data_IF_581249358505
#
_entry.id   IF_581249358505
#
_cell.length_a   1.000
_cell.length_b   1.000
_cell.length_c   1.000
_cell.angle_alpha   90.00
_cell.angle_beta   90.00
_cell.angle_gamma   90.00
#
_symmetry.space_group_name_H-M   'P 1'
#
loop_
_entity.id
_entity.type
_entity.pdbx_description
1 polymer ?
#
# COMPACT_ATOMS: atom_id res chain seq x y z
N UNK A 1 26.45 10.82 -12.96
CA UNK A 1 26.02 9.74 -11.72
C UNK A 1 24.88 10.11 -11.28
N UNK A 2 23.85 11.35 -11.73
CA UNK A 2 22.55 11.46 -11.50
C UNK A 2 21.64 11.54 -12.48
N UNK A 3 21.84 11.33 -13.39
CA UNK A 3 20.76 10.76 -14.84
C UNK A 3 20.56 9.35 -14.67
N UNK A 4 21.79 8.67 -14.50
CA UNK A 4 21.67 6.95 -14.49
C UNK A 4 20.17 6.69 -13.43
N UNK A 5 20.73 7.13 -12.02
CA UNK A 5 19.70 6.65 -11.36
C UNK A 5 18.67 7.26 -10.93
N UNK A 6 18.37 8.10 -11.72
CA UNK A 6 17.01 8.99 -12.42
C UNK A 6 15.99 8.01 -13.05
N UNK A 7 16.78 7.30 -14.38
CA UNK A 7 16.32 6.15 -14.99
C UNK A 7 15.84 5.33 -14.61
N UNK A 8 16.89 4.59 -13.82
CA UNK A 8 16.36 3.48 -13.10
C UNK A 8 15.02 3.49 -12.52
N UNK A 9 14.98 4.80 -11.55
CA UNK A 9 13.77 5.10 -10.50
C UNK A 9 12.69 5.13 -11.21
N UNK A 10 12.70 6.16 -12.66
CA UNK A 10 11.43 6.17 -13.17
C UNK A 10 11.24 4.53 -14.28
N UNK A 11 11.83 3.76 -14.16
CA UNK A 11 11.71 2.80 -15.13
C UNK A 11 11.23 2.11 -13.78
N UNK A 12 11.74 1.76 -12.28
CA UNK A 12 11.05 0.94 -11.34
C UNK A 12 10.00 1.55 -11.04
N UNK A 13 9.18 2.74 -11.13
CA UNK A 13 8.63 3.38 -10.37
C UNK A 13 7.23 2.81 -11.46
N UNK A 14 7.06 2.60 -12.99
CA UNK A 14 6.86 2.04 -14.11
C UNK A 14 6.16 0.33 -14.00
N UNK A 15 7.69 -0.10 -13.35
CA UNK A 15 7.55 -1.66 -13.67
C UNK A 15 6.35 -1.79 -12.45
N UNK A 16 6.70 -1.39 -11.48
CA UNK A 16 6.33 -1.77 -10.08
C UNK A 16 4.65 -1.50 -10.19
N UNK A 17 4.54 -0.33 -10.59
CA UNK A 17 2.98 0.01 -10.91
C UNK A 17 2.36 -0.78 -11.91
N UNK A 18 2.99 -1.54 -12.87
CA UNK A 18 2.55 -2.32 -14.01
C UNK A 18 2.39 -3.54 -13.19
N UNK A 19 3.24 -4.43 -12.25
CA UNK A 19 3.50 -5.42 -11.80
C UNK A 19 2.02 -5.89 -10.35
N UNK A 20 2.20 -4.76 -9.52
CA UNK A 20 2.13 -4.95 -8.50
C UNK A 20 0.51 -3.98 -8.27
N UNK A 21 0.00 -2.95 -9.01
CA UNK A 21 -0.97 -2.00 -8.87
C UNK A 21 -2.36 -2.85 -9.61
N UNK A 22 -3.08 -3.19 -8.67
CA UNK A 22 -4.93 -3.17 -8.75
C UNK A 22 -5.19 -2.35 -9.57
N UNK A 23 -5.73 -1.84 -10.91
CA UNK A 23 -6.74 -0.52 -11.18
C UNK A 23 -8.22 -0.47 -10.91
N UNK A 24 -8.63 -1.80 -10.49
CA UNK A 24 -10.41 -2.01 -9.99
C UNK A 24 -10.16 -1.76 -8.87
N UNK A 25 -9.28 -2.35 -7.80
CA UNK A 25 -9.31 -2.49 -6.82
C UNK A 25 -8.98 -1.02 -6.18
N UNK A 26 -7.77 -0.25 -6.82
CA UNK A 26 -7.16 1.51 -6.17
C UNK A 26 -6.10 1.47 -5.28
N UNK A 27 -5.26 -0.16 -5.12
CA UNK A 27 -4.15 -0.40 -4.78
C UNK A 27 -3.14 -1.38 -4.92
N UNK A 28 -1.76 -1.38 -4.02
CA UNK A 28 -0.69 -2.25 -4.58
C UNK A 28 -1.52 -3.75 -3.56
N UNK A 29 -0.68 -5.10 -4.06
CA UNK A 29 -1.20 -5.63 -3.68
C UNK A 29 0.29 -6.70 -3.81
N UNK A 30 0.16 -7.89 -3.60
CA UNK A 30 1.61 -8.83 -3.44
C UNK A 30 1.25 -9.77 -5.00
N UNK A 31 2.04 -9.71 -5.73
CA UNK A 31 2.37 -10.18 -7.39
C UNK A 31 2.58 -12.07 -6.08
N UNK A 32 2.13 -13.01 -7.12
CA UNK A 32 1.83 -14.19 -6.67
C UNK A 32 2.67 -14.79 -7.90
N UNK A 33 3.78 -15.13 -8.22
CA UNK A 33 4.41 -15.86 -9.37
C UNK A 33 3.78 -17.44 -9.54
N UNK A 34 3.32 -18.19 -9.08
CA UNK A 34 3.40 -19.21 -9.05
C UNK A 34 1.78 -19.36 -10.01
N UNK A 35 1.16 -18.70 -9.51
CA UNK A 35 -0.52 -18.30 -10.12
C UNK A 35 -0.46 -17.35 -10.81
N UNK A 36 0.31 -16.37 -11.49
CA UNK A 36 0.60 -14.92 -12.53
C UNK A 36 -0.12 -13.97 -11.82
N UNK A 37 -1.45 -14.65 -10.35
CA UNK A 37 -2.23 -13.39 -10.23
C UNK A 37 -1.54 -12.31 -9.03
N UNK A 38 -2.32 -11.47 -8.90
CA UNK A 38 -2.27 -10.65 -7.30
C UNK A 38 -2.83 -11.34 -6.19
N UNK A 39 -2.26 -11.24 -5.55
CA UNK A 39 -2.72 -11.22 -4.22
C UNK A 39 -3.69 -10.57 -3.80
N UNK A 40 -5.20 -11.26 -3.39
CA UNK A 40 -6.11 -10.48 -3.01
C UNK A 40 -6.65 -9.44 -1.13
N UNK A 41 -5.64 -10.47 -0.59
CA UNK A 41 -5.85 -10.54 0.92
C UNK A 41 -5.31 -9.07 1.01
N UNK A 42 -5.95 -8.59 2.25
CA UNK A 42 -6.12 -7.19 2.79
C UNK A 42 -5.03 -6.91 3.67
N UNK A 43 -3.40 -6.72 3.38
CA UNK A 43 -2.77 -5.74 4.31
C UNK A 43 -2.38 -3.94 4.26
N UNK A 44 -2.30 -3.76 5.17
CA UNK A 44 -1.96 -2.35 5.31
C UNK A 44 -0.90 -2.35 4.17
N UNK A 45 0.57 -2.99 3.80
CA UNK A 45 1.39 -3.19 3.43
C UNK A 45 1.02 -2.02 1.77
N UNK A 46 -0.27 -2.54 1.45
CA UNK A 46 -1.02 -2.05 0.39
C UNK A 46 -0.99 -0.24 0.32
N UNK A 47 -0.41 0.23 1.08
CA UNK A 47 -0.21 1.66 1.11
C UNK A 47 1.29 2.05 1.15
N UNK A 48 1.93 1.48 1.72
CA UNK A 48 3.69 1.73 1.71
C UNK A 48 3.92 2.41 0.34
N UNK A 49 3.18 1.80 -0.72
CA UNK A 49 3.70 3.17 -2.12
C UNK A 49 3.76 4.72 -2.19
N UNK A 50 2.64 4.91 -1.37
CA UNK A 50 2.20 6.17 -1.13
C UNK A 50 3.81 6.39 0.18
N UNK A 51 4.07 6.00 0.85
CA UNK A 51 5.24 6.37 2.17
C UNK A 51 6.60 6.65 1.59
N UNK A 52 6.58 5.94 0.03
CA UNK A 52 7.64 6.00 -0.76
C UNK A 52 7.85 7.01 -2.19
N UNK A 53 6.71 7.34 -1.77
CA UNK A 53 6.09 8.08 -3.19
C UNK A 53 6.33 7.73 -4.46
N UNK A 54 6.48 5.95 -4.66
CA UNK A 54 7.06 4.99 -5.74
C UNK A 54 5.25 4.70 -6.52
N UNK A 55 5.17 6.16 -7.20
CA UNK A 55 4.23 6.01 -8.13
C UNK A 55 3.75 7.48 -8.74
N UNK A 56 3.54 7.87 -9.87
CA UNK A 56 2.92 9.19 -10.81
C UNK A 56 2.30 9.94 -9.71
N UNK A 57 3.35 11.02 -9.53
CA UNK A 57 3.48 12.22 -8.69
C UNK A 57 2.18 12.96 -9.19
N UNK A 58 1.90 13.27 -10.41
CA UNK A 58 0.60 14.15 -11.03
C UNK A 58 -0.34 12.95 -10.85
N UNK A 59 -0.84 11.70 -10.22
CA UNK A 59 -1.76 11.28 -10.12
C UNK A 59 -2.47 11.68 -8.51
N UNK A 60 -2.80 12.55 -9.01
CA UNK A 60 -4.22 13.31 -7.55
C UNK A 60 -4.99 12.56 -7.12
N UNK A 61 -5.51 11.68 -7.90
CA UNK A 61 -6.38 10.54 -7.31
C UNK A 61 -6.10 9.37 -6.72
N UNK A 62 -4.45 8.76 -6.56
CA UNK A 62 -4.22 7.87 -6.15
C UNK A 62 -4.16 7.61 -4.51
N UNK A 63 -4.13 9.25 -4.00
CA UNK A 63 -4.17 8.42 -2.79
C UNK A 63 -5.74 8.43 -2.14
N UNK A 64 -6.48 9.11 -2.92
CA UNK A 64 -8.14 8.44 -2.54
C UNK A 64 -8.84 7.65 -2.45
N UNK A 65 -7.90 6.58 -3.91
CA UNK A 65 -8.15 5.74 -3.83
C UNK A 65 -7.99 4.70 -3.02
N UNK A 66 -6.57 4.80 -2.66
CA UNK A 66 -5.86 3.78 -1.49
C UNK A 66 -6.47 3.90 -0.38
N UNK A 67 -6.83 5.49 -0.14
CA UNK A 67 -7.41 5.62 1.17
C UNK A 67 -9.10 4.92 1.12
N UNK A 68 -9.77 4.83 -0.14
CA UNK A 68 -11.11 4.31 -0.16
C UNK A 68 -10.96 2.36 -0.04
N UNK A 69 -10.10 2.27 -0.83
CA UNK A 69 -9.52 0.89 -0.32
C UNK A 69 -9.75 0.14 0.76
N UNK A 70 -8.57 0.46 1.84
CA UNK A 70 -8.49 0.68 3.20
C UNK A 70 -9.89 0.47 4.23
N UNK A 71 -10.14 1.52 3.58
CA UNK A 71 -11.72 1.72 4.07
C UNK A 71 -12.76 0.66 3.63
N UNK A 72 -12.80 0.26 2.71
CA UNK A 72 -13.90 -0.83 2.24
C UNK A 72 -13.16 -2.28 2.73
N UNK A 73 -11.52 -2.66 2.65
CA UNK A 73 -11.48 -3.72 3.11
C UNK A 73 -11.09 -3.92 4.49
N UNK A 74 -11.52 -2.77 5.10
CA UNK A 74 -11.87 -3.10 7.18
C UNK A 74 -10.18 -2.71 7.56
N UNK A 75 -9.68 -2.12 6.90
CA UNK A 75 -8.35 -2.25 7.36
C UNK A 75 -7.84 -0.75 8.72
N UNK A 76 -9.35 -0.13 8.44
CA UNK A 76 -9.19 1.18 9.49
C UNK A 76 -10.73 1.31 9.84
N UNK A 77 -10.74 0.14 10.46
CA UNK A 77 -12.04 0.30 11.40
C UNK A 77 -11.76 -0.19 12.72
N UNK A 78 -10.31 0.14 13.19
CA UNK A 78 -9.76 -0.41 14.35
C UNK A 78 -9.04 1.03 15.76
N UNK A 79 -10.13 0.95 16.28
CA UNK A 79 -9.64 2.27 17.42
C UNK A 79 -8.33 2.76 17.69
N UNK A 80 -7.30 1.39 17.80
CA UNK A 80 -6.06 1.77 18.40
C UNK A 80 -4.94 1.67 17.37
N UNK A 81 -5.45 1.98 16.23
CA UNK A 81 -4.60 1.83 14.82
C UNK A 81 -4.58 0.73 14.51
N UNK A 82 -4.02 0.76 12.98
CA UNK A 82 -4.00 -0.77 12.18
C UNK A 82 -3.28 -1.74 12.26
N UNK A 83 -4.35 -3.15 12.44
CA UNK A 83 -3.51 -4.14 12.65
C UNK A 83 -2.40 -4.55 11.38
N UNK A 84 -1.25 -5.44 11.56
CA UNK A 84 -0.90 -5.80 10.54
C UNK A 84 -1.84 -6.48 9.36
N UNK A 85 -2.77 -7.34 9.81
CA UNK A 85 -3.96 -7.87 8.62
C UNK A 85 -5.15 -7.96 9.00
N UNK A 86 -6.15 -8.22 8.62
CA UNK A 86 -7.39 -8.62 9.30
C UNK A 86 -8.07 -10.01 9.14
N UNK A 87 -6.64 -11.04 9.37
CA UNK A 87 -6.87 -12.58 9.93
C UNK A 87 -6.70 -12.58 10.78
N UNK A 88 -7.39 -13.46 11.44
CA UNK A 88 -8.05 -13.79 12.51
C UNK A 88 -7.84 -15.30 12.95
N UNK A 89 -7.66 -16.12 14.26
CA UNK A 89 -7.35 -17.47 14.77
C UNK A 89 -5.86 -17.98 13.52
N UNK A 90 -4.99 -17.16 13.60
CA UNK A 90 -2.95 -16.90 13.43
C UNK A 90 -2.95 -17.32 14.94
N UNK A 91 -1.87 -17.71 15.15
CA UNK A 91 -0.75 -17.15 16.03
C UNK A 91 0.65 -16.76 15.63
N UNK A 92 0.64 -16.06 14.40
CA UNK A 92 1.78 -15.18 14.12
C UNK A 92 1.31 -13.74 14.19
N UNK A 93 2.67 -12.97 14.98
CA UNK A 93 3.17 -11.96 14.76
C UNK A 93 2.73 -10.55 13.92
N UNK A 94 2.59 -11.17 12.97
CA UNK A 94 2.17 -10.01 11.91
C UNK A 94 0.43 -10.54 11.37
N UNK A 95 -0.08 -10.82 12.03
CA UNK A 95 -1.56 -11.14 11.66
C UNK A 95 -2.08 -10.30 13.16
N UNK A 96 -3.52 -10.38 12.76
CA UNK A 96 -4.46 -9.21 14.07
C UNK A 96 -4.72 -10.19 15.38
N UNK A 97 -4.65 -9.56 16.05
CA UNK A 97 -4.90 -8.60 16.71
C UNK A 97 -3.59 -7.90 16.89
N UNK A 98 -2.50 -8.25 16.25
CA UNK A 98 -1.42 -7.11 16.24
C UNK A 98 -0.89 -6.13 15.00
N UNK A 99 -0.68 -4.63 15.79
CA UNK A 99 -0.34 -3.73 15.11
C UNK A 99 1.11 -3.43 15.39
N UNK A 100 1.73 -2.88 14.64
CA UNK A 100 3.03 -2.06 14.37
C UNK A 100 3.08 -0.84 14.19
N UNK A 101 3.74 -0.15 14.98
CA UNK A 101 4.37 1.27 15.03
C UNK A 101 4.72 1.53 13.17
N UNK A 102 5.65 1.12 12.67
CA UNK A 102 6.39 1.59 11.48
C UNK A 102 5.21 0.73 10.60
N UNK A 103 4.45 0.20 10.47
CA UNK A 103 3.49 0.13 9.38
C UNK A 103 2.18 1.46 9.95
N UNK A 104 2.08 1.14 10.99
CA UNK A 104 1.32 2.77 11.27
C UNK A 104 1.55 3.68 10.85
N UNK A 105 3.06 4.17 11.02
CA UNK A 105 3.93 5.23 10.72
C UNK A 105 4.11 5.40 9.33
N UNK A 106 4.31 4.72 8.28
CA UNK A 106 3.99 4.74 6.91
C UNK A 106 2.67 4.98 6.23
N UNK A 107 1.79 3.82 6.65
CA UNK A 107 0.66 4.55 6.46
C UNK A 107 0.07 5.79 6.67
N UNK A 108 0.04 6.55 7.84
CA UNK A 108 0.12 7.97 7.94
C UNK A 108 1.06 8.65 7.44
N UNK A 109 1.72 8.57 6.87
CA UNK A 109 2.77 9.57 5.99
C UNK A 109 2.84 9.61 4.82
N UNK A 110 2.40 7.96 4.53
CA UNK A 110 2.05 8.00 2.65
C UNK A 110 0.85 8.52 2.93
N UNK A 111 -0.08 8.64 3.12
CA UNK A 111 -1.41 8.84 2.84
C UNK A 111 -1.36 10.79 2.89
N UNK A 112 -0.76 11.57 3.54
CA UNK A 112 -0.01 12.56 4.39
C UNK A 112 0.53 13.34 2.86
N UNK A 113 1.76 12.87 2.76
CA UNK A 113 2.01 12.99 1.50
C UNK A 113 1.61 13.15 0.09
N UNK A 114 0.17 12.49 -0.06
CA UNK A 114 -0.99 12.80 -1.40
C UNK A 114 -1.85 13.92 -1.21
N UNK A 115 -1.57 14.71 0.02
CA UNK A 115 -2.28 15.94 0.22
C UNK A 115 -4.26 15.44 0.33
N UNK A 116 -3.87 14.72 -0.18
CA UNK A 116 -5.97 14.22 0.17
C UNK A 116 -6.19 14.97 1.94
N UNK A 117 -7.20 15.75 1.51
CA UNK A 117 -7.98 16.46 3.11
C UNK A 117 -8.12 15.11 4.29
N UNK A 118 -8.49 15.62 5.67
CA UNK A 118 -8.83 14.46 6.75
C UNK A 118 -10.32 14.25 6.00
#
# INVERSE_FOLDING_TARGET
MHRHFRQMYDDFVRKFKEVFYDADEGAWYDFNRDTGFLNDAAFPSMAVPLFTMCYDRLDTEMGANVLSTLKRRGLLQFPAGVPTSVKKGTSQQWDYPNGWAPINHMLIEGLRKTGIPE
#
